data_IF_601168831071
#
_entry.id   IF_601168831071
#
_cell.length_a   1.000
_cell.length_b   1.000
_cell.length_c   1.000
_cell.angle_alpha   90.00
_cell.angle_beta   90.00
_cell.angle_gamma   90.00
#
_symmetry.space_group_name_H-M   'P 1'
#
loop_
_entity.id
_entity.type
_entity.pdbx_description
1 polymer ?
#
# COMPACT_ATOMS: atom_id res chain seq x y z
N UNK A 1 -16.92 27.03 -2.10
CA UNK A 1 -17.69 25.95 -1.24
C UNK A 1 -17.53 26.19 0.40
N UNK A 2 -18.57 26.52 1.68
CA UNK A 2 -18.30 26.91 3.19
C UNK A 2 -18.66 26.07 3.54
N UNK A 3 -17.42 25.39 4.10
CA UNK A 3 -18.05 23.91 4.70
C UNK A 3 -18.25 25.01 6.13
N UNK A 4 -19.25 24.39 6.66
CA UNK A 4 -20.03 24.96 8.34
C UNK A 4 -18.88 23.74 8.78
N UNK A 5 -18.13 25.21 9.92
CA UNK A 5 -17.79 24.68 10.92
C UNK A 5 -17.60 23.84 12.40
N UNK A 6 -19.24 22.91 11.48
CA UNK A 6 -19.63 22.18 12.50
C UNK A 6 -19.44 20.30 12.45
N UNK A 7 -19.86 20.15 13.26
CA UNK A 7 -19.60 18.69 13.26
C UNK A 7 -21.75 18.13 13.12
N UNK A 8 -21.48 17.29 11.79
CA UNK A 8 -22.75 16.88 11.34
C UNK A 8 -23.26 15.74 12.06
N UNK A 9 -24.30 15.92 12.87
CA UNK A 9 -24.70 15.22 13.72
C UNK A 9 -25.47 14.20 13.66
N UNK A 10 -25.90 13.90 12.25
CA UNK A 10 -26.90 12.63 11.73
C UNK A 10 -25.87 11.98 11.47
N UNK A 11 -24.44 12.46 10.69
CA UNK A 11 -23.56 11.30 10.71
C UNK A 11 -22.49 10.56 11.95
N UNK A 12 -22.54 11.39 12.85
CA UNK A 12 -21.74 10.99 13.65
C UNK A 12 -22.82 9.98 14.91
N UNK A 13 -24.08 10.52 15.33
CA UNK A 13 -25.16 9.88 15.49
C UNK A 13 -25.30 8.18 14.52
N UNK A 14 -25.14 7.88 13.44
CA UNK A 14 -25.16 6.72 12.61
C UNK A 14 -23.80 6.17 12.73
N UNK A 15 -22.29 6.85 12.36
CA UNK A 15 -21.50 5.98 12.94
C UNK A 15 -20.82 5.39 13.98
N UNK A 16 -21.24 6.51 15.35
CA UNK A 16 -20.43 5.92 16.50
C UNK A 16 -22.06 5.97 17.29
N UNK A 17 -21.45 5.34 18.51
CA UNK A 17 -22.15 4.77 19.36
C UNK A 17 -22.40 5.67 20.34
N UNK A 18 -23.74 5.91 20.89
CA UNK A 18 -24.33 6.84 21.50
C UNK A 18 -23.14 7.20 23.34
N UNK A 19 -22.22 6.47 23.31
CA UNK A 19 -21.15 6.43 24.08
C UNK A 19 -20.16 7.29 24.05
N UNK A 20 -20.26 6.87 22.93
CA UNK A 20 -18.87 7.84 22.26
C UNK A 20 -19.08 9.15 21.19
N UNK A 21 -20.37 9.73 21.21
CA UNK A 21 -20.91 11.05 20.45
C UNK A 21 -20.41 11.58 21.34
N UNK A 22 -20.59 11.97 22.80
CA UNK A 22 -20.40 13.10 23.72
C UNK A 22 -18.98 13.30 24.00
N UNK A 23 -18.25 12.71 23.21
CA UNK A 23 -16.26 12.98 23.65
C UNK A 23 -15.88 13.35 22.04
N UNK A 24 -16.64 13.01 20.57
CA UNK A 24 -16.42 13.49 19.15
C UNK A 24 -16.67 14.87 19.23
N UNK A 25 -18.25 14.93 19.96
CA UNK A 25 -18.42 16.44 19.80
C UNK A 25 -17.94 17.45 20.36
N UNK A 26 -16.95 16.89 21.69
CA UNK A 26 -16.14 18.20 22.34
C UNK A 26 -14.90 18.54 21.78
N UNK A 27 -14.53 17.41 20.64
CA UNK A 27 -13.07 17.80 19.84
C UNK A 27 -13.46 19.22 19.35
N UNK A 28 -12.59 19.92 19.54
CA UNK A 28 -12.73 21.23 18.75
C UNK A 28 -12.04 21.07 17.03
N UNK A 29 -13.38 21.26 16.65
CA UNK A 29 -12.43 20.85 14.97
C UNK A 29 -11.60 21.87 14.56
N UNK A 30 -10.26 21.63 13.76
CA UNK A 30 -9.14 22.04 13.15
C UNK A 30 -9.68 23.16 12.47
N UNK A 31 -9.21 24.34 13.60
CA UNK A 31 -9.41 25.36 12.46
C UNK A 31 -8.36 25.80 11.30
N UNK A 32 -7.43 24.91 11.19
CA UNK A 32 -6.77 24.97 10.14
C UNK A 32 -7.94 25.18 8.50
N UNK A 33 -7.35 26.31 8.03
CA UNK A 33 -7.99 26.40 6.18
C UNK A 33 -6.46 25.97 5.50
N UNK A 34 -6.15 25.40 5.67
CA UNK A 34 -4.69 24.95 5.24
C UNK A 34 -5.70 23.51 4.04
N UNK A 35 -5.17 23.27 2.83
CA UNK A 35 -5.59 22.19 2.35
C UNK A 35 -4.92 21.05 3.32
N UNK A 36 -5.80 20.12 3.09
CA UNK A 36 -5.21 19.10 3.89
C UNK A 36 -4.56 18.28 2.50
N UNK A 37 -3.32 18.44 3.20
CA UNK A 37 -2.08 17.52 2.67
C UNK A 37 -1.56 16.63 3.37
N UNK A 38 -1.65 15.35 2.57
CA UNK A 38 -1.10 14.02 3.16
C UNK A 38 0.89 14.63 2.59
N UNK A 39 1.21 14.29 3.99
CA UNK A 39 2.56 14.34 4.86
C UNK A 39 3.46 13.32 5.78
N UNK A 40 4.25 12.46 5.41
CA UNK A 40 5.05 11.78 5.90
C UNK A 40 5.78 12.27 6.79
N UNK A 41 6.45 11.79 7.81
CA UNK A 41 7.97 12.14 8.55
C UNK A 41 9.15 10.72 7.71
N UNK A 42 9.54 11.48 7.29
CA UNK A 42 11.05 10.89 6.80
C UNK A 42 11.74 10.24 7.76
N UNK A 43 11.87 8.61 7.65
CA UNK A 43 12.93 7.93 8.34
C UNK A 43 14.26 8.48 8.15
N UNK A 44 15.44 7.98 9.45
CA UNK A 44 16.96 8.67 9.38
C UNK A 44 17.29 7.47 8.26
N UNK A 45 16.64 6.21 7.43
CA UNK A 45 17.47 6.12 6.24
C UNK A 45 16.94 6.20 4.98
N UNK A 46 16.43 7.88 4.99
CA UNK A 46 16.32 8.79 3.47
C UNK A 46 15.76 7.86 2.55
N UNK A 47 14.88 6.67 2.90
CA UNK A 47 14.46 6.17 1.73
C UNK A 47 13.41 6.81 1.11
N UNK A 48 13.71 7.39 0.08
CA UNK A 48 12.65 8.14 -1.20
C UNK A 48 11.34 7.51 -1.89
N UNK A 49 11.17 5.97 -1.17
CA UNK A 49 9.76 5.80 -1.69
C UNK A 49 8.55 6.57 -1.95
N UNK A 50 8.56 7.71 -0.91
CA UNK A 50 7.13 8.03 -0.69
C UNK A 50 7.29 9.65 -1.29
N UNK A 51 7.62 10.24 -2.00
CA UNK A 51 7.24 10.89 -2.95
C UNK A 51 6.18 10.50 -3.78
N UNK A 52 6.89 9.61 -4.82
CA UNK A 52 5.79 9.53 -5.85
C UNK A 52 4.63 8.46 -5.40
N UNK A 53 5.01 7.76 -4.56
CA UNK A 53 3.20 7.25 -3.91
C UNK A 53 2.32 8.11 -3.23
N UNK A 54 3.22 9.50 -2.98
CA UNK A 54 2.05 9.50 -1.72
C UNK A 54 2.05 11.43 -2.59
N UNK A 55 1.89 11.24 -4.15
CA UNK A 55 1.87 12.56 -4.86
C UNK A 55 0.96 12.28 -6.03
N UNK A 56 1.25 11.28 -6.68
CA UNK A 56 0.39 10.57 -8.19
C UNK A 56 0.04 9.32 -7.70
N UNK A 57 0.19 8.52 -6.83
CA UNK A 57 -0.06 7.09 -7.19
C UNK A 57 -2.08 7.30 -5.95
N UNK A 58 -3.10 6.69 -6.66
CA UNK A 58 -4.08 6.64 -5.73
C UNK A 58 -3.95 6.18 -4.27
N UNK A 59 -4.84 6.53 -3.44
CA UNK A 59 -4.14 6.48 -1.61
C UNK A 59 -4.11 5.12 -1.56
N UNK A 60 -5.35 3.98 -1.85
CA UNK A 60 -5.11 2.62 -1.95
C UNK A 60 -3.86 2.29 -2.06
N UNK A 61 -3.62 2.74 -3.69
CA UNK A 61 -2.36 2.36 -3.75
C UNK A 61 -1.15 1.91 -3.26
N UNK A 62 -1.02 3.82 -2.52
CA UNK A 62 -0.31 3.93 -1.79
C UNK A 62 0.09 3.01 -0.71
N UNK A 63 -0.95 2.86 0.21
CA UNK A 63 -1.39 2.24 1.27
C UNK A 63 -0.82 0.86 1.60
N UNK A 64 -1.30 -0.14 -0.02
CA UNK A 64 -0.68 -1.13 -0.07
C UNK A 64 0.56 -1.44 -0.64
N UNK A 65 0.99 -0.65 -1.07
CA UNK A 65 2.70 -0.93 -1.68
C UNK A 65 3.31 -0.40 -0.16
N UNK A 66 3.38 0.54 0.89
CA UNK A 66 3.71 0.25 1.78
C UNK A 66 3.35 -0.93 2.47
N UNK A 67 2.35 -1.54 3.15
CA UNK A 67 1.95 -2.56 4.00
C UNK A 67 3.17 -4.00 2.81
N UNK A 68 3.23 -3.66 1.20
CA UNK A 68 4.07 -4.96 0.60
C UNK A 68 5.33 -4.73 1.18
N UNK A 69 5.94 -3.47 0.84
CA UNK A 69 7.52 -2.68 1.22
C UNK A 69 8.12 -3.59 2.66
N UNK A 70 6.67 -3.53 3.45
CA UNK A 70 7.30 -3.60 5.41
C UNK A 70 6.55 -5.34 5.16
N UNK A 71 6.95 -6.02 4.36
CA UNK A 71 6.08 -7.36 4.18
C UNK A 71 4.83 -7.56 5.36
N UNK A 72 4.01 -6.75 5.00
CA UNK A 72 3.22 -6.75 6.07
C UNK A 72 2.36 -7.23 5.54
N UNK A 73 2.13 -7.42 4.60
CA UNK A 73 0.73 -8.29 3.73
C UNK A 73 0.88 -9.77 4.20
N UNK A 74 -0.72 -10.10 4.43
CA UNK A 74 -1.01 -11.23 5.09
C UNK A 74 -0.98 -12.55 4.14
N UNK A 75 0.34 -12.52 3.96
CA UNK A 75 0.58 -13.43 2.72
C UNK A 75 0.71 -14.87 3.62
N UNK A 76 0.41 -16.25 2.77
CA UNK A 76 0.03 -17.72 3.65
C UNK A 76 1.64 -18.18 3.80
N UNK A 77 2.40 -17.42 3.14
CA UNK A 77 3.91 -18.02 3.90
C UNK A 77 4.19 -17.19 5.22
N UNK A 78 3.76 -16.15 4.93
CA UNK A 78 3.65 -15.18 6.74
C UNK A 78 2.61 -15.70 7.72
N UNK A 79 1.33 -16.58 7.05
CA UNK A 79 0.76 -16.74 8.45
C UNK A 79 1.26 -18.35 8.72
N UNK A 80 1.68 -18.94 7.61
CA UNK A 80 2.32 -20.06 8.33
C UNK A 80 3.37 -19.79 9.15
N UNK A 81 4.29 -19.24 8.74
CA UNK A 81 5.36 -18.80 10.07
C UNK A 81 4.81 -18.35 11.50
N UNK A 82 3.50 -18.06 11.49
CA UNK A 82 2.95 -17.80 12.75
C UNK A 82 1.89 -18.99 13.16
N UNK A 83 2.94 -20.37 12.42
CA UNK A 83 1.73 -21.20 13.13
C UNK A 83 0.48 -21.36 13.05
N UNK A 84 -0.25 -20.97 12.07
CA UNK A 84 -1.16 -20.70 11.33
C UNK A 84 -1.25 -22.45 10.22
N UNK A 85 -2.72 -23.17 10.56
CA UNK A 85 -2.60 -24.56 9.65
C UNK A 85 -2.93 -24.01 8.34
N UNK A 86 -2.25 -23.54 7.48
CA UNK A 86 -2.17 -23.29 6.30
C UNK A 86 -1.11 -23.56 5.10
N UNK A 87 -1.51 -24.08 4.09
CA UNK A 87 -0.73 -24.35 3.32
C UNK A 87 0.20 -23.25 2.47
N UNK A 88 1.42 -23.10 2.68
CA UNK A 88 2.30 -21.60 2.47
C UNK A 88 1.91 -21.04 0.92
N UNK A 89 1.70 -22.35 0.40
CA UNK A 89 2.22 -22.37 -1.43
C UNK A 89 0.86 -21.12 -2.10
N UNK A 90 1.24 -20.40 -3.33
CA UNK A 90 0.64 -19.54 -3.42
C UNK A 90 -0.67 -20.27 -4.44
N UNK A 91 -1.72 -19.47 -4.40
CA UNK A 91 -3.22 -19.77 -4.55
C UNK A 91 -2.90 -19.82 -6.30
N UNK A 92 -2.17 -18.88 -7.03
CA UNK A 92 -2.30 -18.56 -8.12
C UNK A 92 -1.12 -19.83 -9.20
N UNK A 93 -0.32 -20.08 -8.82
CA UNK A 93 0.48 -21.11 -8.97
C UNK A 93 0.91 -22.58 -8.47
N UNK A 94 0.29 -22.64 -7.47
CA UNK A 94 0.10 -23.85 -6.28
C UNK A 94 1.35 -24.64 -6.33
N UNK A 95 2.91 -24.01 -6.89
CA UNK A 95 3.97 -24.65 -6.58
C UNK A 95 4.80 -24.15 -5.98
N UNK A 96 4.76 -22.92 -5.41
CA UNK A 96 5.94 -22.04 -4.75
C UNK A 96 5.18 -21.55 -3.60
N UNK A 97 6.17 -21.32 -2.62
CA UNK A 97 5.70 -20.46 -1.10
C UNK A 97 5.08 -18.73 -1.95
N UNK A 98 4.06 -18.65 -0.90
CA UNK A 98 3.05 -17.39 -1.52
C UNK A 98 4.16 -16.30 -0.57
N UNK A 99 4.88 -15.61 -1.29
CA UNK A 99 5.98 -14.73 -0.71
C UNK A 99 5.57 -13.06 -1.29
N UNK A 100 5.60 -11.83 -0.62
CA UNK A 100 5.00 -10.49 -1.75
C UNK A 100 5.15 -10.81 -2.49
N UNK A 101 7.29 -11.05 -2.97
CA UNK A 101 7.79 -11.29 -3.94
C UNK A 101 6.77 -12.13 -5.03
N UNK A 102 6.72 -13.22 -4.61
CA UNK A 102 6.29 -14.07 -5.79
C UNK A 102 4.66 -13.87 -6.01
N UNK A 103 3.96 -13.49 -4.91
CA UNK A 103 2.69 -13.01 -5.53
C UNK A 103 2.68 -12.09 -6.64
N UNK A 104 3.33 -10.43 -6.36
CA UNK A 104 2.93 -9.53 -6.71
C UNK A 104 4.32 -9.20 -8.24
N UNK A 105 5.08 -10.04 -8.11
CA UNK A 105 6.02 -10.21 -9.11
C UNK A 105 6.67 -11.41 -9.94
N UNK A 106 6.96 -12.85 -9.32
CA UNK A 106 7.71 -13.76 -9.65
C UNK A 106 6.15 -14.70 -10.45
N UNK A 107 5.16 -14.33 -9.63
CA UNK A 107 4.31 -15.44 -10.18
C UNK A 107 3.19 -15.49 -11.53
N UNK A 108 3.79 -16.64 -12.31
CA UNK A 108 3.18 -16.69 -13.60
C UNK A 108 2.03 -15.82 -14.02
N UNK A 109 0.98 -15.96 -12.56
CA UNK A 109 -0.22 -15.18 -12.43
C UNK A 109 -0.02 -13.79 -12.80
N UNK A 110 1.22 -12.99 -11.91
CA UNK A 110 1.42 -11.66 -12.16
C UNK A 110 2.23 -10.89 -13.23
N UNK A 111 3.36 -12.09 -13.71
CA UNK A 111 3.59 -11.88 -15.40
C UNK A 111 3.40 -11.85 -16.15
N UNK A 112 1.70 -12.30 -16.31
CA UNK A 112 0.79 -11.96 -17.14
C UNK A 112 0.55 -9.93 -17.19
N UNK A 113 1.02 -9.83 -16.18
CA UNK A 113 0.07 -8.14 -16.01
C UNK A 113 1.98 -7.53 -16.25
N UNK A 114 2.98 -8.24 -15.91
CA UNK A 114 4.15 -7.79 -16.50
C UNK A 114 4.76 -7.55 -17.41
N UNK A 115 4.70 -8.55 -18.27
CA UNK A 115 4.36 -9.04 -19.53
C UNK A 115 4.27 -7.65 -20.61
N UNK A 116 2.70 -7.34 -20.12
CA UNK A 116 1.87 -6.14 -20.88
C UNK A 116 2.43 -4.85 -20.70
N UNK A 117 3.47 -4.77 -19.17
CA UNK A 117 3.90 -3.32 -19.18
C UNK A 117 4.97 -3.03 -19.89
N UNK A 118 4.89 -1.31 -19.76
CA UNK A 118 5.92 -0.90 -20.35
C UNK A 118 7.37 -0.77 -19.30
N UNK A 119 7.11 -1.72 -17.73
CA UNK A 119 7.96 -1.25 -17.45
C UNK A 119 8.92 -2.74 -17.33
N UNK A 120 10.55 -1.93 -17.39
CA UNK A 120 11.72 -1.94 -17.32
C UNK A 120 12.14 -3.50 -16.47
N UNK A 121 12.23 -4.60 -16.90
CA UNK A 121 12.63 -6.09 -16.10
C UNK A 121 14.20 -5.76 -14.59
N UNK A 122 13.65 -5.82 -13.61
CA UNK A 122 15.00 -5.29 -12.81
C UNK A 122 15.25 -6.31 -11.71
N UNK A 123 16.24 -6.34 -10.79
CA UNK A 123 16.79 -7.30 -9.88
C UNK A 123 16.26 -9.09 -9.96
N UNK A 124 16.65 -9.38 -10.84
CA UNK A 124 16.46 -10.77 -11.23
C UNK A 124 16.23 -11.77 -10.20
N UNK A 125 17.46 -11.57 -9.29
CA UNK A 125 18.40 -12.20 -8.10
C UNK A 125 17.42 -11.91 -6.39
N UNK A 126 16.50 -10.72 -6.69
CA UNK A 126 16.16 -10.57 -5.17
C UNK A 126 15.33 -11.39 -4.80
N UNK A 127 15.64 -11.30 -3.18
CA UNK A 127 14.98 -11.93 -1.73
C UNK A 127 13.76 -11.72 -2.32
N UNK A 128 13.39 -10.76 -1.39
CA UNK A 128 12.12 -9.63 -0.73
C UNK A 128 11.48 -8.99 -1.99
N UNK A 129 10.60 -7.92 -1.71
CA UNK A 129 9.55 -7.40 -2.58
C UNK A 129 10.48 -5.87 -2.41
N UNK A 130 10.71 -5.63 -1.38
CA UNK A 130 11.86 -4.47 -1.22
C UNK A 130 12.62 -3.96 -1.91
N UNK A 131 13.56 -5.20 -1.69
CA UNK A 131 15.05 -5.32 -2.47
C UNK A 131 14.76 -5.00 -4.14
N UNK A 132 13.47 -5.54 -4.56
CA UNK A 132 13.02 -5.30 -6.38
C UNK A 132 12.79 -4.45 -6.51
N UNK A 133 11.51 -3.61 -5.55
CA UNK A 133 10.91 -2.53 -5.77
C UNK A 133 12.02 -1.24 -5.53
N UNK A 134 12.80 -1.20 -4.79
CA UNK A 134 13.80 -0.25 -4.58
C UNK A 134 14.84 -0.34 -5.71
N UNK A 135 15.25 -1.23 -6.30
CA UNK A 135 16.20 -1.28 -7.44
C UNK A 135 15.23 -0.93 -8.62
N UNK A 136 14.25 -1.20 -8.84
CA UNK A 136 13.16 -0.39 -9.77
C UNK A 136 13.28 1.02 -9.43
N UNK A 137 12.50 1.42 -8.22
CA UNK A 137 12.36 3.39 -8.12
C UNK A 137 13.90 3.98 -8.56
N UNK A 138 15.36 3.03 -8.12
CA UNK A 138 16.12 4.01 -8.73
C UNK A 138 16.94 3.42 -10.30
N UNK A 139 16.38 2.70 -11.15
CA UNK A 139 16.36 2.55 -12.31
C UNK A 139 14.79 3.13 -12.93
N UNK A 140 13.75 3.15 -12.45
CA UNK A 140 12.51 3.82 -13.42
C UNK A 140 12.21 5.27 -13.57
N UNK A 141 11.53 5.80 -14.42
CA UNK A 141 11.03 6.79 -14.06
C UNK A 141 9.70 7.45 -13.61
N UNK A 142 9.04 8.25 -13.31
CA UNK A 142 7.58 8.57 -12.76
C UNK A 142 6.50 7.69 -13.35
N UNK A 143 6.67 7.20 -14.92
CA UNK A 143 5.24 6.90 -15.73
C UNK A 143 5.84 5.24 -15.22
N UNK A 144 6.64 4.93 -15.39
CA UNK A 144 7.22 3.13 -14.78
C UNK A 144 6.99 3.12 -13.60
N UNK A 145 7.03 4.19 -12.64
CA UNK A 145 7.03 3.79 -11.09
C UNK A 145 5.31 3.42 -10.42
N UNK A 146 4.89 4.60 -11.58
CA UNK A 146 3.20 4.73 -11.41
C UNK A 146 2.41 3.32 -11.66
N UNK A 147 3.00 2.99 -13.14
CA UNK A 147 2.36 1.73 -13.69
C UNK A 147 3.02 0.67 -12.80
N UNK A 148 4.33 0.20 -12.25
CA UNK A 148 4.59 -0.71 -11.48
C UNK A 148 3.35 -0.73 -10.22
N UNK A 149 3.10 0.25 -9.62
CA UNK A 149 2.66 0.65 -8.29
C UNK A 149 1.26 -0.11 -8.45
N UNK A 150 0.61 0.42 -9.93
CA UNK A 150 -0.82 0.28 -10.48
C UNK A 150 -1.41 -1.45 -10.59
N UNK A 151 0.05 -1.74 -10.98
CA UNK A 151 -0.06 -3.52 -11.52
C UNK A 151 0.62 -4.18 -10.07
N UNK A 152 1.11 -3.50 -9.29
CA UNK A 152 1.06 -4.48 -8.05
C UNK A 152 -0.34 -4.35 -7.59
N UNK A 153 -1.26 -3.24 -7.89
CA UNK A 153 -2.17 -3.12 -7.15
C UNK A 153 -3.31 -3.76 -7.35
N UNK A 154 -3.48 -4.25 -8.41
CA UNK A 154 -4.47 -4.83 -9.65
C UNK A 154 -4.16 -6.50 -8.98
N UNK A 155 -2.88 -6.80 -8.30
CA UNK A 155 -3.30 -8.14 -8.28
C UNK A 155 -3.86 -8.90 -6.91
#
# INVERSE_FOLDING_TARGET
MKIDEEWDEDIISDVLRERDHAMVWKTPLSLCTGRDTWYWLKDDSGMFTVKIMATEAPSQSAKFLVESIHNSLPTRFQLSTKHVPIDPNCLFCLATPETALHVLVRCNFAQNYWSRAQVPVVAGDAMIFTSWFEVGLASWNVAECLEAAMICWSI
#
